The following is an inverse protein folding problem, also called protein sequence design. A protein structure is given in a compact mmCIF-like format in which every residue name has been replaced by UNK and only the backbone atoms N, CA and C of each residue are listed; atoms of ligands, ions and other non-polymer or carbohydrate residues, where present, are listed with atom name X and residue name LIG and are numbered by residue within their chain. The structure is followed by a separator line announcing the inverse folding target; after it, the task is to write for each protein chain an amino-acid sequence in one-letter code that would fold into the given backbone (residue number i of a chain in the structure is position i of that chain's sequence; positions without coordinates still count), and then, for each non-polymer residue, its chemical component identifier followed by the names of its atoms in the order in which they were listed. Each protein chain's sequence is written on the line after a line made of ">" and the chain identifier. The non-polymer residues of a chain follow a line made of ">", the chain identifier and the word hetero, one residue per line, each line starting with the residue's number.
data_IF_174169529057
#
_entry.id   IF_174169529057
#
_cell.length_a   1.000
_cell.length_b   1.000
_cell.length_c   1.000
_cell.angle_alpha   90.00
_cell.angle_beta   90.00
_cell.angle_gamma   90.00
#
_symmetry.space_group_name_H-M   'P 1'
#
loop_
_entity.id
_entity.type
_entity.pdbx_description
1 polymer ?
#
# COMPACT_ATOMS: atom_id res chain seq x y z
N UNK A 1 0.96 -13.89 9.99
CA UNK A 1 0.30 -13.03 9.49
C UNK A 1 0.82 -12.75 7.77
N UNK A 2 0.06 -13.20 6.99
CA UNK A 2 0.24 -13.37 5.62
C UNK A 2 0.22 -11.94 5.24
N UNK A 3 1.02 -11.50 4.62
CA UNK A 3 0.94 -10.07 4.26
C UNK A 3 1.17 -9.87 2.46
N UNK A 4 0.51 -9.12 1.87
CA UNK A 4 0.40 -9.21 0.38
C UNK A 4 1.25 -8.20 0.48
N UNK A 5 2.06 -7.82 -0.46
CA UNK A 5 3.29 -7.02 -1.08
C UNK A 5 2.36 -6.11 -2.11
N UNK A 6 2.36 -5.41 -1.97
CA UNK A 6 1.11 -4.29 -2.82
C UNK A 6 2.50 -2.91 -3.74
N UNK A 7 3.10 -3.56 -5.05
CA UNK A 7 3.93 -2.68 -5.47
C UNK A 7 3.07 -1.51 -6.58
N UNK A 8 3.15 -0.29 -6.52
CA UNK A 8 2.46 0.34 -7.19
C UNK A 8 2.90 0.65 -8.68
N UNK A 9 1.96 1.09 -9.27
CA UNK A 9 2.63 1.08 -11.30
C UNK A 9 3.71 1.60 -11.69
N UNK A 10 3.86 2.50 -10.67
CA UNK A 10 5.24 3.31 -10.49
C UNK A 10 6.10 3.29 -10.51
N UNK A 11 6.49 2.22 -9.38
CA UNK A 11 7.38 1.94 -8.96
C UNK A 11 7.87 0.79 -9.27
N UNK A 12 6.61 -0.09 -9.66
CA UNK A 12 7.28 -1.46 -10.59
C UNK A 12 7.89 -0.79 -11.99
N UNK A 13 7.56 0.35 -12.61
CA UNK A 13 7.86 0.45 -13.97
C UNK A 13 9.29 1.23 -14.05
N UNK A 14 9.34 1.96 -12.80
CA UNK A 14 10.23 3.16 -12.61
C UNK A 14 11.08 3.17 -11.56
N UNK A 15 10.84 2.32 -10.63
CA UNK A 15 11.60 2.60 -9.19
C UNK A 15 11.88 1.01 -8.66
N UNK A 16 11.96 -0.56 -9.61
CA UNK A 16 11.30 -1.46 -9.32
C UNK A 16 12.54 -1.62 -8.22
N UNK A 17 13.43 -1.05 -7.61
CA UNK A 17 14.92 -1.40 -6.27
C UNK A 17 13.51 -0.80 -4.99
N UNK A 18 13.07 -0.27 -4.94
CA UNK A 18 11.99 0.50 -4.19
C UNK A 18 11.61 -0.65 -3.51
N UNK A 19 10.56 -1.93 -4.31
CA UNK A 19 9.72 -2.54 -3.85
C UNK A 19 10.69 -3.85 -3.89
N UNK A 20 11.87 -3.87 -4.02
CA UNK A 20 12.87 -4.94 -3.23
C UNK A 20 13.44 -4.85 -2.32
N UNK A 21 13.73 -3.53 -1.93
CA UNK A 21 13.72 -2.97 -0.02
C UNK A 21 12.83 -3.04 0.46
N UNK A 22 11.29 -2.61 0.01
CA UNK A 22 9.93 -3.16 0.93
C UNK A 22 10.36 -4.00 1.19
N UNK A 23 10.20 -5.38 0.34
CA UNK A 23 10.54 -6.69 0.28
C UNK A 23 11.21 -6.93 1.64
N UNK A 24 12.89 -6.89 1.49
CA UNK A 24 13.98 -7.26 2.18
C UNK A 24 13.85 -6.63 3.75
N UNK A 25 13.01 -5.55 3.77
CA UNK A 25 12.64 -4.88 5.14
C UNK A 25 11.44 -5.60 5.99
N UNK A 26 10.75 -5.83 5.27
CA UNK A 26 9.77 -6.72 5.68
C UNK A 26 10.11 -7.73 5.86
N UNK A 27 10.66 -8.74 5.38
CA UNK A 27 11.32 -10.06 5.79
C UNK A 27 11.98 -10.00 7.41
N UNK A 28 13.23 -9.13 7.10
CA UNK A 28 13.83 -8.71 8.30
C UNK A 28 13.14 -8.30 9.51
N UNK A 29 12.23 -7.77 9.78
CA UNK A 29 11.24 -7.54 10.59
C UNK A 29 10.42 -8.83 11.02
N UNK A 30 10.60 -10.00 10.24
CA UNK A 30 9.95 -11.20 10.26
C UNK A 30 8.54 -11.29 9.90
N UNK A 31 8.29 -10.95 8.71
CA UNK A 31 6.92 -10.58 8.20
C UNK A 31 7.07 -12.03 7.14
N UNK A 32 5.67 -12.63 7.04
CA UNK A 32 5.55 -13.56 5.54
C UNK A 32 4.75 -12.64 5.01
N UNK A 33 5.73 -12.10 4.36
CA UNK A 33 5.13 -11.32 2.93
C UNK A 33 5.37 -12.03 1.30
N UNK A 34 4.29 -12.14 0.34
CA UNK A 34 3.67 -12.79 -0.33
C UNK A 34 3.26 -11.63 -1.32
N UNK A 35 4.18 -11.69 -2.54
CA UNK A 35 3.77 -10.88 -3.91
C UNK A 35 2.88 -11.60 -4.65
N UNK A 36 1.49 -11.30 -4.68
CA UNK A 36 0.47 -11.55 -6.01
C UNK A 36 1.12 -11.55 -7.32
N UNK A 37 1.15 -12.40 -7.86
CA UNK A 37 2.01 -11.88 -9.46
C UNK A 37 0.84 -11.56 -10.64
N UNK A 38 -0.65 -11.41 -10.27
CA UNK A 38 -1.70 -10.74 -10.66
C UNK A 38 -1.80 -9.74 -10.54
N UNK A 39 -1.34 -9.13 -9.49
CA UNK A 39 -1.59 -7.84 -9.38
C UNK A 39 -1.28 -6.46 -10.59
N UNK A 40 -2.38 -5.56 -10.26
CA UNK A 40 -1.82 -4.28 -11.15
C UNK A 40 -1.79 -2.68 -10.50
N UNK A 41 -2.46 -1.59 -11.15
CA UNK A 41 -2.69 -0.48 -10.05
C UNK A 41 -3.87 -0.87 -9.41
N UNK A 42 -3.73 0.33 -8.73
CA UNK A 42 -4.69 0.46 -7.69
C UNK A 42 -5.79 1.76 -8.16
N UNK A 43 -6.33 1.82 -9.58
CA UNK A 43 -7.08 2.41 -10.27
C UNK A 43 -6.73 4.51 -9.79
N UNK A 44 -5.85 4.65 -9.23
CA UNK A 44 -5.99 6.24 -8.57
C UNK A 44 -5.23 6.89 -9.60
N UNK A 45 -4.71 6.83 -10.67
CA UNK A 45 -4.33 7.50 -11.82
C UNK A 45 -5.72 7.76 -12.62
N UNK A 46 -7.14 7.00 -13.21
CA UNK A 46 -8.01 7.25 -13.42
C UNK A 46 -9.08 7.84 -12.42
N UNK A 47 -9.28 7.67 -11.38
CA UNK A 47 -9.74 8.59 -10.38
C UNK A 47 -9.40 10.12 -10.31
N UNK A 48 -8.24 9.92 -10.26
CA UNK A 48 -7.17 11.48 -10.31
C UNK A 48 -7.60 12.18 -11.40
N UNK A 49 -8.24 11.78 -12.45
CA UNK A 49 -8.61 12.48 -13.36
C UNK A 49 -9.77 12.77 -13.57
N UNK A 50 -10.94 12.37 -13.28
CA UNK A 50 -12.33 12.19 -13.31
C UNK A 50 -12.97 11.25 -13.95
N UNK A 51 -11.74 10.24 -14.22
CA UNK A 51 -12.91 8.74 -14.68
C UNK A 51 -12.91 7.50 -14.01
N UNK A 52 -13.42 8.02 -12.72
CA UNK A 52 -13.33 6.68 -11.30
C UNK A 52 -14.33 5.87 -11.97
N UNK A 53 -15.55 5.78 -12.47
CA UNK A 53 -16.10 4.79 -12.92
C UNK A 53 -15.15 3.81 -13.81
N UNK A 54 -14.66 4.57 -14.39
CA UNK A 54 -13.43 3.42 -15.48
C UNK A 54 -12.80 2.90 -14.71
N UNK A 55 -12.31 3.20 -13.37
CA UNK A 55 -11.51 2.68 -12.53
C UNK A 55 -11.87 1.51 -12.08
N UNK A 56 -13.07 0.92 -12.26
CA UNK A 56 -13.68 -0.10 -11.66
C UNK A 56 -13.44 -1.15 -11.76
N UNK A 57 -12.85 -1.50 -12.51
CA UNK A 57 -12.12 -2.99 -13.19
C UNK A 57 -10.42 -3.08 -12.65
N UNK A 58 -9.58 -1.79 -12.27
CA UNK A 58 -8.58 -1.97 -11.53
C UNK A 58 -8.66 -1.88 -9.98
N UNK A 59 -10.06 -1.25 -9.33
CA UNK A 59 -10.36 -1.79 -8.26
C UNK A 59 -10.87 -3.14 -7.88
N UNK A 60 -11.70 -3.55 -8.53
CA UNK A 60 -12.03 -5.03 -8.88
C UNK A 60 -10.95 -6.24 -9.01
N UNK A 61 -9.94 -5.85 -9.70
CA UNK A 61 -8.52 -6.77 -9.96
C UNK A 61 -7.27 -7.01 -8.74
N UNK A 62 -7.56 -5.42 -7.95
CA UNK A 62 -6.69 -5.48 -6.93
C UNK A 62 -7.49 -6.28 -5.37
N UNK A 63 -8.79 -5.79 -5.42
CA UNK A 63 -9.15 -6.47 -4.27
C UNK A 63 -9.45 -8.46 -4.19
N UNK A 64 -9.44 -9.04 -5.70
CA UNK A 64 -9.47 -10.19 -5.88
C UNK A 64 -7.79 -10.73 -5.81
N UNK A 65 -6.62 -10.45 -6.02
CA UNK A 65 -5.30 -10.42 -5.97
C UNK A 65 -5.15 -10.32 -3.81
N UNK A 66 -5.79 -9.38 -3.74
CA UNK A 66 -5.58 -9.43 -2.52
C UNK A 66 -6.40 -9.49 -0.82
N UNK A 67 -7.59 -10.36 -1.12
CA UNK A 67 -8.94 -10.68 -0.62
C UNK A 67 -8.18 -11.61 0.54
N UNK A 68 -7.22 -12.86 0.22
CA UNK A 68 -7.13 -13.86 0.92
C UNK A 68 -5.55 -12.96 1.64
N UNK A 69 -5.08 -12.26 1.80
CA UNK A 69 -4.15 -11.63 2.86
C UNK A 69 -4.92 -10.67 4.07
N UNK A 70 -3.69 -10.94 5.33
CA UNK A 70 -4.28 -10.64 6.51
C UNK A 70 -4.14 -9.11 6.34
N UNK A 71 -2.93 -8.52 6.00
CA UNK A 71 -2.45 -7.56 5.80
C UNK A 71 -2.06 -7.07 3.89
N UNK A 72 -2.12 -5.68 3.75
CA UNK A 72 -1.45 -5.18 2.46
C UNK A 72 -0.78 -4.03 2.65
N UNK A 73 0.33 -4.36 2.07
CA UNK A 73 1.38 -3.55 2.34
C UNK A 73 2.20 -2.67 1.41
N UNK A 74 2.12 -1.42 0.97
CA UNK A 74 2.79 -0.76 0.02
C UNK A 74 3.47 0.40 0.19
N UNK A 75 4.36 0.81 -0.70
CA UNK A 75 5.19 1.82 0.03
C UNK A 75 4.60 2.89 -0.64
N UNK A 76 3.26 3.64 -0.73
CA UNK A 76 2.89 4.23 -1.37
C UNK A 76 1.58 4.86 -0.33
N UNK A 77 1.47 6.39 -0.37
CA UNK A 77 0.81 6.67 0.27
C UNK A 77 -0.75 7.27 -0.15
N UNK A 78 -0.16 7.64 -1.36
CA UNK A 78 -1.04 7.54 -2.58
C UNK A 78 -2.03 6.34 -2.42
N UNK A 79 -1.24 5.82 -3.11
CA UNK A 79 -2.11 4.44 -3.35
C UNK A 79 -2.92 3.92 -2.41
N UNK A 80 -2.44 4.03 -1.21
CA UNK A 80 -3.38 3.18 0.44
C UNK A 80 -4.67 3.92 0.34
N UNK A 81 -3.82 5.32 0.55
CA UNK A 81 -5.03 6.09 0.55
C UNK A 81 -6.06 5.90 -0.53
N UNK A 82 -5.86 5.93 -1.46
CA UNK A 82 -6.73 5.65 -2.65
C UNK A 82 -7.54 3.88 -2.28
N UNK A 83 -7.01 3.05 -2.26
CA UNK A 83 -7.65 1.89 -1.54
C UNK A 83 -8.41 1.88 -1.03
N UNK A 84 -8.19 2.94 0.72
CA UNK A 84 -8.88 2.84 1.71
C UNK A 84 -10.13 3.79 1.54
N UNK A 85 -10.08 4.62 1.06
CA UNK A 85 -11.11 5.97 0.72
C UNK A 85 -11.95 5.79 -1.16
N UNK A 86 -11.46 5.33 -1.72
CA UNK A 86 -11.83 5.63 -3.27
C UNK A 86 -12.69 4.11 -3.76
N UNK A 87 -12.35 3.14 -3.35
CA UNK A 87 -13.01 1.46 -3.29
C UNK A 87 -14.39 1.60 -2.76
N UNK A 88 -15.11 3.13 -1.67
CA UNK A 88 -16.58 3.21 -1.73
C UNK A 88 -17.40 3.15 -3.35
N UNK A 89 -16.36 2.87 -4.64
CA UNK A 89 -17.24 2.70 -5.86
C UNK A 89 -17.74 1.64 -6.67
N UNK A 90 -17.15 0.97 -5.63
CA UNK A 90 -17.27 -1.07 -5.71
C UNK A 90 -18.58 -0.84 -4.41
N UNK A 91 -19.15 -2.24 -4.98
CA UNK A 91 -20.41 -2.76 -4.12
C UNK A 91 -19.49 -3.09 -2.98
N UNK A 92 -20.29 -2.67 -1.82
CA UNK A 92 -19.27 -3.09 -0.55
C UNK A 92 -19.23 -4.42 0.04
N UNK A 93 -18.96 -5.50 -0.55
CA UNK A 93 -18.92 -7.12 -0.57
C UNK A 93 -18.11 -6.83 0.96
N UNK A 94 -17.65 -8.36 1.56
CA UNK A 94 -16.84 -8.34 2.85
C UNK A 94 -15.45 -8.56 2.44
N UNK A 95 -15.12 -8.66 1.22
CA UNK A 95 -13.96 -8.49 0.41
C UNK A 95 -13.34 -7.23 -0.06
N UNK A 96 -14.17 -6.50 -0.30
CA UNK A 96 -13.78 -5.41 -0.34
C UNK A 96 -13.81 -4.41 1.34
N UNK A 97 -14.24 -4.65 1.76
CA UNK A 97 -14.55 -3.57 3.18
C UNK A 97 -13.08 -4.67 3.67
N UNK A 98 -12.75 -5.68 3.67
CA UNK A 98 -11.66 -6.06 4.41
C UNK A 98 -10.77 -5.81 3.54
N UNK A 99 -10.40 -5.77 2.23
CA UNK A 99 -9.28 -5.06 1.29
C UNK A 99 -9.06 -3.64 2.32
N UNK A 100 -10.08 -2.51 2.16
CA UNK A 100 -10.09 -1.06 2.55
C UNK A 100 -9.79 -1.01 3.78
N UNK A 101 -10.24 -1.98 4.62
CA UNK A 101 -9.23 -1.60 6.28
C UNK A 101 -8.38 -2.22 6.49
N UNK A 102 -7.46 -3.40 5.66
CA UNK A 102 -6.58 -4.04 5.88
C UNK A 102 -4.99 -3.24 5.06
N UNK A 103 -5.45 -2.21 4.55
CA UNK A 103 -4.36 -2.09 3.46
C UNK A 103 -3.37 -0.52 4.62
N UNK A 104 -2.21 -0.75 4.27
CA UNK A 104 -1.47 -0.10 4.99
C UNK A 104 -0.29 0.78 4.22
N UNK A 105 0.15 1.77 4.41
CA UNK A 105 1.24 2.68 3.94
C UNK A 105 2.97 1.83 4.79
N UNK A 106 3.58 1.32 4.34
CA UNK A 106 4.75 0.67 4.97
C UNK A 106 5.36 1.38 6.22
N UNK A 107 5.30 2.63 6.06
CA UNK A 107 5.61 3.08 7.93
C UNK A 107 4.35 2.70 9.15
N UNK A 108 3.32 3.45 8.63
CA UNK A 108 1.90 2.93 8.77
C UNK A 108 2.29 1.74 9.48
N UNK A 109 2.22 0.30 8.86
CA UNK A 109 2.26 -0.95 9.16
C UNK A 109 3.21 -0.95 10.21
N UNK A 110 4.78 -0.90 9.64
CA UNK A 110 5.71 -0.92 10.60
C UNK A 110 5.12 -0.14 12.00
N UNK A 111 4.99 0.76 12.38
CA UNK A 111 4.55 1.54 13.71
C UNK A 111 3.07 1.05 14.01
N UNK A 112 1.84 0.84 13.12
CA UNK A 112 0.75 0.83 14.47
C UNK A 112 0.36 -0.79 14.02
N UNK A 113 1.05 -1.70 13.18
CA UNK A 113 0.56 -3.17 13.28
C UNK A 113 1.77 -4.65 13.87
N UNK A 114 2.92 -3.60 13.52
CA UNK A 114 3.95 -3.90 13.98
C UNK A 114 4.60 -3.61 15.67
N UNK A 115 4.08 -2.42 15.65
CA UNK A 115 4.46 -2.23 16.77
C UNK A 115 5.84 -1.34 16.99
N UNK A 116 6.55 -1.53 16.00
CA UNK A 116 8.05 -1.34 16.05
C UNK A 116 8.49 0.12 15.57
N UNK A 117 8.95 1.27 16.83
CA UNK A 117 9.39 2.91 16.48
C UNK A 117 11.28 2.98 16.14
N UNK A 118 11.50 1.33 16.24
CA UNK A 118 13.32 1.11 16.43
C UNK A 118 13.12 0.32 15.53
N UNK A 119 14.06 -0.13 14.46
CA UNK A 119 14.30 -1.16 13.66
C UNK A 119 15.74 -1.03 13.75
N UNK A 120 16.73 -0.43 14.68
CA UNK A 120 18.28 -0.76 14.39
C UNK A 120 18.76 -0.01 13.35
N UNK A 121 18.18 0.85 12.58
CA UNK A 121 18.89 1.50 11.39
C UNK A 121 19.63 2.78 11.84
N UNK A 122 20.70 3.06 10.94
CA UNK A 122 21.82 4.19 11.24
C UNK A 122 22.05 4.50 9.68
N UNK A 123 21.61 5.86 9.62
CA UNK A 123 22.08 6.92 8.32
C UNK A 123 22.91 8.08 8.83
N UNK A 124 24.34 8.54 9.08
CA UNK A 124 24.57 9.59 9.78
C UNK A 124 24.75 10.89 8.50
N UNK A 125 24.17 10.93 7.77
CA UNK A 125 23.47 12.03 6.77
C UNK A 125 22.79 12.88 7.23
N UNK A 126 22.33 14.20 6.77
CA UNK A 126 21.22 14.87 6.38
C UNK A 126 20.32 14.60 5.69
N UNK A 127 18.98 14.41 6.10
CA UNK A 127 18.21 14.36 5.06
C UNK A 127 17.05 15.35 5.25
N UNK A 128 16.59 15.56 3.88
CA UNK A 128 14.97 16.16 3.95
C UNK A 128 13.97 15.01 3.95
N UNK A 129 13.20 15.28 5.12
CA UNK A 129 11.81 14.87 5.23
C UNK A 129 10.61 14.94 4.71
N UNK A 130 10.52 14.66 3.18
CA UNK A 130 9.25 14.96 2.66
C UNK A 130 8.16 14.28 3.13
N UNK A 131 7.12 14.75 3.65
CA UNK A 131 5.81 14.44 4.41
C UNK A 131 4.55 14.64 3.28
N UNK A 132 4.77 13.66 2.14
CA UNK A 132 3.18 13.56 1.18
C UNK A 132 2.03 14.10 1.72
N UNK A 133 0.90 15.12 1.16
CA UNK A 133 -0.05 15.00 1.04
C UNK A 133 -0.78 13.96 1.75
N UNK A 134 -0.71 12.62 0.74
CA UNK A 134 -1.55 11.92 1.09
C UNK A 134 -1.42 10.93 2.61
N UNK A 135 -0.03 11.37 2.63
CA UNK A 135 0.26 10.35 4.12
C UNK A 135 0.14 11.43 5.28
N UNK A 136 0.41 12.65 5.09
CA UNK A 136 0.10 13.64 6.24
C UNK A 136 -1.42 13.95 6.75
N UNK A 137 -2.10 14.12 5.07
CA UNK A 137 -3.44 14.77 5.70
C UNK A 137 -4.47 13.71 5.26
N UNK A 138 -4.05 12.86 3.89
CA UNK A 138 -5.12 11.36 4.02
C UNK A 138 -5.18 10.36 4.90
N UNK A 139 -4.28 10.04 4.97
CA UNK A 139 -3.55 9.17 6.37
C UNK A 139 -3.69 9.20 7.41
N UNK A 140 -3.44 10.61 7.73
CA UNK A 140 -2.83 11.33 9.27
C UNK A 140 -2.21 10.62 9.42
N UNK A 141 -0.99 10.46 8.99
CA UNK A 141 0.28 9.66 9.37
C UNK A 141 1.41 10.69 10.28
N UNK A 142 1.05 11.68 10.09
CA UNK A 142 1.83 13.12 11.15
C UNK A 142 1.28 13.54 12.65
#
# INVERSE_FOLDING_TARGET
>A
MKVGLFIPCYINQLYPQVAIATLELLEKLGVDVYYPTGQTCCGQPLGNSGYEEDSKGACQVFVENFKEYDYIVGPSGSCIYHVKHHFDILEQTPEVVKVRNNAYELCEFIVKVLGKTDIGASFPHKVGLHKSCHGLRGLKLG
#
